data_IF_846726405436
#
_entry.id   IF_846726405436
#
_cell.length_a   1.000
_cell.length_b   1.000
_cell.length_c   1.000
_cell.angle_alpha   90.00
_cell.angle_beta   90.00
_cell.angle_gamma   90.00
#
_symmetry.space_group_name_H-M   'P 1'
#
loop_
_entity.id
_entity.type
_entity.pdbx_description
1 polymer ?
#
# COMPACT_ATOMS: atom_id res chain seq x y z
N UNK A 1 -20.30 -78.05 -2.85
CA UNK A 1 -20.87 -76.51 -2.79
C UNK A 1 -20.71 -75.64 -1.94
N UNK A 2 -20.00 -75.03 -2.93
CA UNK A 2 -18.96 -73.76 -2.00
C UNK A 2 -19.16 -72.18 -2.99
N UNK A 3 -19.67 -71.32 -2.38
CA UNK A 3 -20.15 -70.37 -3.52
C UNK A 3 -19.40 -69.29 -1.85
N UNK A 4 -18.54 -68.22 -3.24
CA UNK A 4 -17.55 -67.13 -2.59
C UNK A 4 -19.03 -65.90 -2.68
N UNK A 5 -19.22 -65.38 -1.40
CA UNK A 5 -20.00 -64.25 -1.17
C UNK A 5 -18.88 -62.88 -1.38
N UNK A 6 -18.97 -62.18 -2.48
CA UNK A 6 -18.21 -60.92 -3.20
C UNK A 6 -18.90 -59.68 -2.46
N UNK A 7 -18.44 -58.89 -1.18
CA UNK A 7 -19.38 -57.86 -1.12
C UNK A 7 -18.12 -56.53 -1.97
N UNK A 8 -19.10 -56.15 -2.09
CA UNK A 8 -18.90 -54.89 -2.91
C UNK A 8 -19.07 -53.66 -2.11
N UNK A 9 -17.66 -52.98 -1.76
CA UNK A 9 -18.13 -51.53 -0.94
C UNK A 9 -17.87 -50.54 -1.79
N UNK A 10 -18.88 -49.89 -1.50
CA UNK A 10 -19.04 -48.72 -2.25
C UNK A 10 -18.70 -47.59 -1.60
N UNK A 11 -17.49 -46.81 -2.40
CA UNK A 11 -16.56 -45.95 -2.14
C UNK A 11 -17.42 -44.99 -2.56
N UNK A 12 -18.00 -44.04 -1.34
CA UNK A 12 -18.77 -43.12 -1.60
C UNK A 12 -17.41 -41.73 -1.68
N UNK A 13 -17.30 -41.35 -2.83
CA UNK A 13 -16.53 -40.08 -2.70
C UNK A 13 -16.91 -38.48 -2.45
N UNK A 14 -16.77 -38.63 -1.71
CA UNK A 14 -17.20 -36.85 -0.98
C UNK A 14 -16.33 -36.21 -2.00
N UNK A 15 -17.20 -34.83 -2.46
CA UNK A 15 -16.18 -33.83 -3.37
C UNK A 15 -16.21 -32.82 -2.16
N UNK A 16 -14.83 -32.50 -1.86
CA UNK A 16 -14.69 -31.40 -1.11
C UNK A 16 -14.96 -29.99 -2.19
N UNK A 17 -16.01 -29.42 -2.40
CA UNK A 17 -16.15 -28.17 -3.04
C UNK A 17 -14.90 -27.48 -2.09
N UNK A 18 -14.22 -26.86 -2.43
CA UNK A 18 -13.26 -25.42 -2.77
C UNK A 18 -14.12 -24.47 -1.49
N UNK A 19 -13.98 -24.39 0.04
CA UNK A 19 -14.57 -23.07 0.46
C UNK A 19 -14.10 -21.80 0.13
N UNK A 20 -14.70 -21.57 -0.84
CA UNK A 20 -14.09 -19.78 -1.32
C UNK A 20 -14.40 -18.91 -0.10
N UNK A 21 -13.15 -18.70 0.38
CA UNK A 21 -13.19 -17.86 1.43
C UNK A 21 -13.77 -16.07 0.81
N UNK A 22 -14.71 -15.91 1.60
CA UNK A 22 -15.58 -14.46 0.99
C UNK A 22 -14.53 -13.46 1.26
N UNK A 23 -14.70 -12.37 0.31
CA UNK A 23 -13.47 -11.03 0.40
C UNK A 23 -13.91 -10.46 1.90
N UNK A 24 -13.14 -10.15 2.65
CA UNK A 24 -13.04 -9.63 4.14
C UNK A 24 -12.99 -7.93 3.46
N UNK A 25 -13.95 -7.01 3.86
CA UNK A 25 -13.68 -5.63 4.57
C UNK A 25 -13.27 -5.43 5.71
N UNK A 26 -12.40 -4.54 6.10
CA UNK A 26 -11.87 -4.15 7.07
C UNK A 26 -12.12 -2.75 7.34
N UNK A 27 -13.35 -2.17 8.26
CA UNK A 27 -13.65 -0.84 8.23
C UNK A 27 -12.35 -0.19 9.79
N UNK A 28 -11.92 1.21 9.15
CA UNK A 28 -10.87 1.49 10.34
C UNK A 28 -10.95 2.75 10.37
N UNK A 29 -10.96 3.22 11.88
CA UNK A 29 -11.61 4.41 12.26
C UNK A 29 -12.43 4.46 13.48
N UNK A 30 -12.82 6.21 13.50
CA UNK A 30 -13.69 6.16 14.84
C UNK A 30 -15.13 5.34 14.54
N UNK A 31 -15.34 4.94 15.49
CA UNK A 31 -16.73 3.88 15.36
C UNK A 31 -16.28 2.52 14.41
N UNK A 32 -15.20 2.13 14.04
CA UNK A 32 -14.78 1.55 13.25
C UNK A 32 -14.57 -0.14 14.20
N UNK A 33 -14.58 -1.41 13.60
CA UNK A 33 -14.17 -2.46 14.43
C UNK A 33 -12.70 -2.43 14.69
N UNK A 34 -11.76 -1.66 13.40
CA UNK A 34 -10.61 -1.52 14.05
C UNK A 34 -10.00 0.20 14.01
N UNK A 35 -9.13 0.59 15.14
CA UNK A 35 -9.10 1.92 15.29
C UNK A 35 -8.04 2.38 14.47
N UNK A 36 -7.27 1.74 14.25
CA UNK A 36 -6.23 1.98 13.37
C UNK A 36 -5.86 1.09 12.56
N UNK A 37 -4.62 1.83 11.81
CA UNK A 37 -3.76 1.08 10.64
C UNK A 37 -3.54 -0.77 11.19
N UNK A 38 -3.04 -0.03 12.60
CA UNK A 38 -1.70 -1.38 12.82
C UNK A 38 -2.90 -2.50 13.39
N UNK A 39 -4.05 -2.38 13.39
CA UNK A 39 -5.16 -3.52 13.76
C UNK A 39 -5.09 -3.80 12.28
N UNK A 40 -5.64 -3.98 11.31
CA UNK A 40 -5.54 -4.25 9.97
C UNK A 40 -4.61 -5.63 10.19
N UNK A 41 -5.44 -6.76 9.42
CA UNK A 41 -3.82 -7.75 9.11
C UNK A 41 -3.46 -7.56 8.13
N UNK A 42 -2.61 -6.55 7.79
CA UNK A 42 -2.05 -6.62 6.31
C UNK A 42 -1.43 -7.64 5.70
N UNK A 43 -0.42 -8.60 6.69
CA UNK A 43 0.20 -9.97 6.30
C UNK A 43 -0.84 -10.74 5.73
N UNK A 44 -1.85 -10.69 5.98
CA UNK A 44 -3.22 -11.74 5.91
C UNK A 44 -4.25 -11.21 4.72
N UNK A 45 -4.00 -10.25 3.92
CA UNK A 45 -5.02 -9.56 2.88
C UNK A 45 -5.38 -10.48 2.06
N UNK A 46 -6.02 -10.85 1.59
CA UNK A 46 -6.42 -12.07 -0.12
C UNK A 46 -6.92 -11.71 -0.84
N UNK A 47 -7.20 -11.91 -2.02
CA UNK A 47 -7.90 -11.25 -3.23
C UNK A 47 -9.78 -11.41 -2.93
N UNK A 48 -9.47 -9.81 -3.22
CA UNK A 48 -10.72 -8.72 -3.19
C UNK A 48 -10.85 -8.39 -1.45
N UNK A 49 -10.19 -8.37 -1.02
CA UNK A 49 -10.28 -8.17 0.67
C UNK A 49 -9.97 -6.22 0.44
N UNK A 50 -10.77 -5.72 1.24
CA UNK A 50 -10.93 -4.28 1.06
C UNK A 50 -10.58 -3.35 2.28
N UNK A 51 -9.70 -2.33 2.75
CA UNK A 51 -9.19 -1.65 3.68
C UNK A 51 -10.22 -0.59 3.62
N UNK A 52 -11.17 0.04 4.57
CA UNK A 52 -11.50 1.04 4.81
C UNK A 52 -11.35 2.37 5.54
N UNK A 53 -10.55 3.45 5.12
CA UNK A 53 -9.94 3.96 6.17
C UNK A 53 -10.71 5.00 6.19
N UNK A 54 -11.53 5.09 7.36
CA UNK A 54 -12.24 6.49 7.52
C UNK A 54 -11.65 7.20 7.88
N UNK A 55 -12.17 8.58 7.78
CA UNK A 55 -11.43 10.19 7.94
C UNK A 55 -12.29 10.53 9.21
N UNK A 56 -10.61 10.67 9.91
CA UNK A 56 -10.70 11.62 11.20
C UNK A 56 -9.89 12.59 11.47
N UNK A 57 -10.29 13.96 12.30
CA UNK A 57 -9.41 14.85 12.45
C UNK A 57 -8.01 14.69 12.53
N UNK A 58 -7.44 13.86 13.12
CA UNK A 58 -5.93 13.66 13.51
C UNK A 58 -5.59 12.68 12.68
N UNK A 59 -4.46 13.11 11.96
CA UNK A 59 -3.69 11.72 11.16
C UNK A 59 -3.72 10.44 11.64
N UNK A 60 -3.57 9.65 10.89
CA UNK A 60 -3.36 8.11 11.29
C UNK A 60 -1.87 8.45 11.66
N UNK A 61 -1.01 8.15 12.25
CA UNK A 61 0.72 7.56 12.54
C UNK A 61 0.54 6.37 12.49
N UNK A 62 0.35 6.11 11.72
CA UNK A 62 0.81 4.57 11.23
C UNK A 62 1.47 4.45 9.72
N UNK A 63 2.17 3.54 9.68
CA UNK A 63 2.45 2.90 8.34
C UNK A 63 2.52 0.97 8.08
N UNK A 64 2.89 1.17 6.70
CA UNK A 64 2.75 -0.70 6.05
C UNK A 64 3.32 -0.83 5.21
N UNK A 65 3.48 -2.14 4.77
CA UNK A 65 3.73 -2.44 3.75
C UNK A 65 2.71 -3.74 3.06
N UNK A 66 2.24 -3.48 1.90
CA UNK A 66 1.36 -4.39 1.44
C UNK A 66 2.64 -5.53 0.20
N UNK A 67 2.74 -6.43 0.85
CA UNK A 67 3.47 -7.72 0.12
C UNK A 67 2.23 -8.74 -0.70
N UNK A 68 1.24 -8.61 -0.79
CA UNK A 68 0.21 -9.16 -0.92
C UNK A 68 -0.39 -9.42 -2.60
N UNK A 69 -1.00 -10.14 -3.10
CA UNK A 69 -1.53 -10.50 -3.95
C UNK A 69 -3.54 -10.82 -4.24
N UNK A 70 -3.95 -9.25 -4.93
CA UNK A 70 -5.21 -9.90 -5.43
C UNK A 70 -5.42 -10.53 -6.70
N UNK A 71 -6.33 -10.75 -7.66
CA UNK A 71 -6.28 -11.21 -8.60
C UNK A 71 -7.23 -9.93 -9.70
N UNK A 72 -7.23 -10.13 -11.12
CA UNK A 72 -8.07 -9.18 -11.68
C UNK A 72 -9.42 -8.61 -11.78
N UNK A 73 -10.17 -9.75 -11.37
CA UNK A 73 -11.43 -9.96 -10.46
C UNK A 73 -11.82 -9.82 -9.34
N UNK A 74 -10.68 -9.92 -8.47
CA UNK A 74 -10.88 -9.45 -7.05
C UNK A 74 -9.32 -8.73 -6.35
N UNK A 75 -9.30 -7.68 -6.77
CA UNK A 75 -7.94 -6.21 -6.50
C UNK A 75 -8.32 -6.45 -4.95
N UNK A 76 -6.87 -6.41 -4.33
CA UNK A 76 -7.16 -5.81 -2.66
C UNK A 76 -6.82 -4.01 -2.87
N UNK A 77 -8.09 -3.76 -2.34
CA UNK A 77 -8.54 -2.15 -2.50
C UNK A 77 -7.97 -2.18 -1.26
N UNK A 78 -6.71 -0.77 -0.56
CA UNK A 78 -7.23 -0.14 0.29
C UNK A 78 -7.74 1.39 0.10
N UNK A 79 -8.77 1.82 0.25
CA UNK A 79 -9.61 2.78 -0.09
C UNK A 79 -9.77 4.06 1.07
N UNK A 80 -9.98 5.10 1.02
CA UNK A 80 -10.43 6.39 1.91
C UNK A 80 -11.14 6.48 2.07
N UNK A 81 -12.43 6.89 3.21
CA UNK A 81 -13.69 7.27 2.94
C UNK A 81 -13.70 8.67 3.44
N UNK A 82 -13.98 9.21 2.58
CA UNK A 82 -14.12 10.61 2.88
C UNK A 82 -14.83 11.51 4.10
N UNK A 83 -14.71 12.26 4.85
CA UNK A 83 -14.86 13.13 5.53
C UNK A 83 -16.43 13.81 4.91
N UNK A 84 -17.25 14.26 6.34
CA UNK A 84 -18.22 15.17 5.64
C UNK A 84 -18.20 16.41 5.12
N UNK A 85 -17.09 16.73 4.73
CA UNK A 85 -16.62 18.35 3.92
C UNK A 85 -15.53 17.63 2.57
N UNK A 86 -15.61 16.41 2.48
CA UNK A 86 -15.00 15.80 1.33
C UNK A 86 -13.56 15.45 1.87
N UNK A 87 -13.10 15.88 3.07
CA UNK A 87 -11.96 15.36 3.45
C UNK A 87 -11.43 13.94 3.32
N UNK A 88 -9.90 13.71 3.25
CA UNK A 88 -9.18 12.27 2.85
C UNK A 88 -8.64 11.90 4.33
N UNK A 89 -9.02 10.99 4.58
CA UNK A 89 -8.01 10.33 5.71
C UNK A 89 -6.39 10.22 5.64
N UNK A 90 -6.13 11.27 6.17
CA UNK A 90 -4.61 11.33 6.43
C UNK A 90 -3.82 10.33 7.02
N UNK A 91 -2.65 9.45 6.11
CA UNK A 91 -1.57 9.06 6.84
C UNK A 91 -0.02 9.67 6.73
N UNK A 92 0.24 9.51 7.61
CA UNK A 92 1.05 10.78 8.43
C UNK A 92 2.59 10.04 8.84
N UNK A 93 3.66 9.99 7.87
CA UNK A 93 4.82 9.46 8.36
C UNK A 93 5.64 10.08 9.58
N UNK A 94 5.14 11.42 9.92
CA UNK A 94 5.72 11.84 11.17
C UNK A 94 5.57 10.99 12.62
N UNK A 95 6.57 10.46 13.52
CA UNK A 95 6.40 9.70 14.17
C UNK A 95 5.30 8.72 14.31
N UNK A 96 5.08 8.14 12.61
CA UNK A 96 4.61 6.68 13.00
C UNK A 96 4.90 5.44 13.67
N UNK A 97 3.91 4.72 13.53
CA UNK A 97 4.31 3.10 13.97
C UNK A 97 4.10 2.29 12.93
N UNK A 98 5.51 1.21 13.11
CA UNK A 98 4.90 0.06 12.29
C UNK A 98 4.06 -1.28 12.85
N UNK A 99 2.85 -1.77 12.37
CA UNK A 99 2.41 -2.88 12.92
C UNK A 99 3.55 -4.13 13.51
N UNK A 100 3.89 -4.80 14.75
CA UNK A 100 4.54 -5.96 14.60
C UNK A 100 5.20 -7.43 14.30
N UNK A 101 3.72 -7.48 13.38
CA UNK A 101 3.54 -8.47 12.47
C UNK A 101 4.15 -8.49 11.15
N UNK A 102 4.20 -7.02 10.71
CA UNK A 102 5.06 -6.74 9.86
C UNK A 102 6.52 -6.58 9.48
N UNK A 103 7.26 -7.12 9.13
CA UNK A 103 8.63 -7.46 9.12
C UNK A 103 9.69 -7.14 7.46
N UNK A 104 9.80 -6.46 7.11
CA UNK A 104 9.89 -5.89 5.77
C UNK A 104 11.16 -4.47 5.58
N UNK A 105 12.06 -4.95 4.87
CA UNK A 105 13.44 -3.94 4.79
C UNK A 105 12.72 -2.77 4.11
N UNK A 106 14.17 -1.93 3.88
CA UNK A 106 13.51 -0.61 3.23
C UNK A 106 12.30 0.00 4.17
N UNK A 107 12.14 -0.16 4.99
CA UNK A 107 11.13 0.50 5.69
C UNK A 107 11.00 2.04 5.65
N UNK A 108 12.35 2.18 6.11
CA UNK A 108 13.11 3.88 5.90
C UNK A 108 12.62 4.34 4.43
N UNK A 109 12.25 4.00 3.78
CA UNK A 109 12.61 4.33 2.27
C UNK A 109 10.78 4.88 1.68
N UNK A 110 9.38 4.83 2.90
CA UNK A 110 8.44 4.76 2.46
C UNK A 110 7.18 4.83 3.84
N UNK A 111 6.34 5.76 3.64
CA UNK A 111 4.83 5.68 4.23
C UNK A 111 4.16 4.27 3.81
N UNK A 112 3.95 4.08 2.85
CA UNK A 112 3.28 3.22 2.33
C UNK A 112 4.27 2.35 1.12
N UNK A 113 4.51 1.11 1.51
CA UNK A 113 4.75 0.30 0.61
C UNK A 113 4.54 -0.55 -0.16
N UNK A 114 4.25 -0.27 -1.40
CA UNK A 114 4.14 -1.76 -2.23
C UNK A 114 5.58 -2.57 -2.46
N UNK A 115 5.79 -3.62 -1.78
CA UNK A 115 6.77 -4.27 -2.17
C UNK A 115 7.08 -5.82 -1.02
N UNK A 116 8.59 -6.44 -1.17
CA UNK A 116 8.95 -7.51 -0.60
C UNK A 116 8.92 -7.07 0.70
N UNK A 117 8.90 -8.02 1.69
CA UNK A 117 8.54 -8.45 3.04
C UNK A 117 8.94 -10.06 3.61
N UNK A 118 9.64 -10.01 4.79
CA UNK A 118 10.37 -10.99 5.39
C UNK A 118 8.93 -11.62 6.05
N UNK A 119 8.17 -11.03 6.46
CA UNK A 119 6.70 -11.08 6.89
C UNK A 119 5.85 -9.81 6.71
N UNK A 120 4.49 -10.56 5.69
CA UNK A 120 4.43 -12.05 5.19
C UNK A 120 5.63 -12.13 4.65
N UNK A 121 5.42 -13.70 3.91
CA UNK A 121 6.68 -14.23 2.76
C UNK A 121 6.32 -13.19 1.43
N UNK A 122 7.39 -13.10 1.25
CA UNK A 122 8.04 -12.22 -0.35
C UNK A 122 7.20 -12.76 -1.28
N UNK A 123 6.23 -12.11 -2.25
CA UNK A 123 5.52 -12.09 -3.16
C UNK A 123 5.79 -10.92 -3.88
N UNK A 124 5.31 -10.99 -4.83
CA UNK A 124 5.47 -10.70 -6.17
C UNK A 124 3.78 -9.34 -5.83
N UNK A 125 4.21 -8.43 -5.43
CA UNK A 125 2.45 -7.93 -5.44
C UNK A 125 1.79 -7.29 -6.22
N UNK A 126 0.51 -7.57 -6.57
CA UNK A 126 -0.21 -7.71 -7.87
C UNK A 126 -1.55 -7.44 -7.34
N UNK A 127 -2.38 -6.59 -8.43
CA UNK A 127 -3.61 -5.86 -8.27
C UNK A 127 -4.29 -5.51 -7.42
N UNK A 128 -3.27 -4.75 -6.95
CA UNK A 128 -3.45 -3.56 -5.46
C UNK A 128 -3.65 -2.50 -6.03
N UNK A 129 -5.25 -1.99 -5.21
CA UNK A 129 -5.59 -0.48 -5.46
C UNK A 129 -5.76 0.22 -4.21
N UNK A 130 -4.91 1.29 -4.32
CA UNK A 130 -4.34 2.35 -3.05
C UNK A 130 -4.69 3.79 -4.20
N UNK A 131 -6.01 4.06 -3.32
CA UNK A 131 -7.09 5.18 -3.78
C UNK A 131 -7.83 5.83 -2.34
N UNK A 132 -8.09 7.30 -2.58
CA UNK A 132 -8.68 7.77 -2.11
C UNK A 132 -8.15 8.55 -0.87
N UNK A 133 -6.70 8.43 -0.56
CA UNK A 133 -5.55 8.71 0.53
C UNK A 133 -4.83 10.32 0.54
N UNK A 134 -4.77 11.00 1.94
CA UNK A 134 -3.53 12.09 1.87
C UNK A 134 -2.33 11.28 2.35
N UNK A 135 -1.07 11.16 1.60
CA UNK A 135 -0.46 10.57 2.30
C UNK A 135 0.88 11.53 2.23
N UNK A 136 1.33 11.61 3.67
CA UNK A 136 2.89 12.80 4.05
C UNK A 136 3.37 12.37 5.34
N UNK A 137 4.76 13.44 4.92
CA UNK A 137 5.59 13.39 5.80
C UNK A 137 6.94 11.91 5.72
N UNK A 138 7.17 11.22 4.56
CA UNK A 138 8.03 10.52 4.42
C UNK A 138 9.40 11.44 4.12
N UNK A 139 10.13 12.40 4.90
CA UNK A 139 11.53 12.46 4.57
C UNK A 139 11.78 13.09 6.28
N UNK A 140 13.44 13.28 6.11
CA UNK A 140 13.70 14.00 7.33
C UNK A 140 13.22 15.32 7.41
N UNK A 141 12.88 15.93 8.40
CA UNK A 141 13.53 15.55 9.73
C UNK A 141 12.89 14.13 10.25
N UNK A 142 12.03 14.05 9.31
CA UNK A 142 10.61 13.05 10.18
C UNK A 142 10.98 11.84 10.37
N UNK A 143 10.71 10.91 11.59
CA UNK A 143 11.14 9.62 11.94
C UNK A 143 9.43 8.49 11.72
N UNK A 144 10.09 7.43 12.70
CA UNK A 144 8.86 6.24 12.68
C UNK A 144 9.61 5.00 13.70
N UNK A 145 8.54 4.70 13.99
CA UNK A 145 9.26 3.28 15.03
C UNK A 145 8.97 2.18 14.42
N UNK A 146 9.73 1.14 14.15
CA UNK A 146 9.13 0.17 12.89
C UNK A 146 10.18 -0.69 14.01
N UNK A 147 10.33 -2.42 13.10
CA UNK A 147 11.26 -3.35 13.81
C UNK A 147 12.83 -3.01 14.02
N UNK A 148 13.29 -1.93 13.74
CA UNK A 148 14.54 -1.51 14.13
C UNK A 148 14.73 -0.44 15.14
N UNK A 149 13.15 -0.25 15.86
CA UNK A 149 13.05 0.56 17.06
C UNK A 149 13.16 2.22 15.89
N UNK A 150 12.98 3.53 16.72
CA UNK A 150 13.12 4.46 16.52
C UNK A 150 13.94 4.74 14.95
N UNK A 151 13.34 5.03 14.12
CA UNK A 151 14.70 5.07 12.20
C UNK A 151 13.90 6.58 12.06
N UNK A 152 15.01 7.37 11.59
CA UNK A 152 14.83 8.38 10.38
C UNK A 152 14.07 8.40 9.02
N UNK A 153 13.48 8.39 8.19
CA UNK A 153 13.23 8.52 7.04
C UNK A 153 14.55 8.89 5.97
N UNK A 154 14.78 8.03 5.33
CA UNK A 154 16.00 8.11 4.44
C UNK A 154 15.40 9.63 3.32
N UNK A 155 16.73 10.44 2.80
CA UNK A 155 16.03 11.28 1.91
C UNK A 155 15.37 10.94 0.89
N UNK A 156 15.42 10.05 0.34
CA UNK A 156 15.22 9.38 -1.06
C UNK A 156 13.49 8.80 -0.30
N UNK A 157 13.16 8.70 0.36
CA UNK A 157 12.02 7.88 1.09
C UNK A 157 10.62 8.61 0.25
N UNK A 158 9.44 7.76 0.35
CA UNK A 158 8.19 8.52 -0.60
C UNK A 158 7.67 8.66 0.23
N UNK A 159 5.82 8.91 0.53
CA UNK A 159 4.97 8.88 0.40
C UNK A 159 4.45 7.47 0.14
N UNK A 160 4.50 6.89 -1.17
CA UNK A 160 4.22 5.84 -1.49
C UNK A 160 5.42 5.43 -2.37
N UNK A 161 5.76 4.49 -1.83
CA UNK A 161 7.29 3.54 -2.24
C UNK A 161 6.48 2.27 -2.95
N UNK A 162 6.46 2.31 -3.99
CA UNK A 162 6.68 1.08 -5.03
C UNK A 162 7.83 0.24 -5.32
N UNK A 163 8.58 -0.76 -4.70
CA UNK A 163 9.76 -0.63 -4.72
C UNK A 163 9.59 -2.28 -5.33
N UNK A 164 8.17 -3.17 -5.74
CA UNK A 164 8.29 -3.75 -7.20
C UNK A 164 6.79 -4.24 -7.09
N UNK A 165 5.85 -4.80 -7.78
CA UNK A 165 4.71 -5.15 -8.33
C UNK A 165 4.13 -5.40 -9.85
N UNK A 166 2.80 -5.80 -9.97
CA UNK A 166 2.29 -6.23 -11.41
C UNK A 166 0.96 -4.93 -10.80
N UNK A 167 0.21 -4.71 -11.97
CA UNK A 167 -0.80 -4.09 -11.95
C UNK A 167 -1.68 -3.82 -11.12
N UNK A 168 -1.28 -2.51 -10.38
CA UNK A 168 -0.88 -1.53 -9.40
C UNK A 168 -2.31 -0.31 -9.92
N UNK A 169 -3.07 0.24 -9.17
CA UNK A 169 -3.78 1.45 -9.82
C UNK A 169 -3.42 2.09 -8.11
N UNK A 170 -2.95 3.66 -8.32
CA UNK A 170 -2.76 4.55 -7.16
C UNK A 170 -3.34 5.70 -7.85
N UNK A 171 -4.79 5.76 -7.53
CA UNK A 171 -6.14 6.84 -7.51
C UNK A 171 -6.40 7.90 -7.02
N UNK A 172 -6.72 9.17 -7.08
CA UNK A 172 -7.49 9.88 -6.11
C UNK A 172 -7.02 10.16 -5.05
N UNK A 173 -5.48 10.01 -5.11
CA UNK A 173 -4.63 10.56 -3.70
C UNK A 173 -4.39 12.14 -4.14
N UNK A 174 -4.47 12.43 -2.65
CA UNK A 174 -2.82 13.21 -2.53
C UNK A 174 -1.41 13.08 -1.50
N UNK A 175 -0.79 13.15 -2.52
CA UNK A 175 0.96 13.09 -2.42
C UNK A 175 1.86 13.82 -2.27
N UNK A 176 2.38 14.16 -0.77
CA UNK A 176 2.88 15.69 -0.50
C UNK A 176 4.36 15.74 0.77
N UNK A 177 4.51 16.46 0.75
CA UNK A 177 5.49 16.54 1.92
C UNK A 177 6.57 15.09 2.24
N UNK A 178 7.34 14.80 0.75
CA UNK A 178 7.98 13.44 1.36
C UNK A 178 8.90 14.07 0.74
N UNK A 179 10.11 12.61 0.62
CA UNK A 179 11.47 13.21 -0.24
C UNK A 179 10.86 12.94 -1.90
N UNK A 180 10.40 12.00 -1.78
CA UNK A 180 10.42 10.85 -3.16
C UNK A 180 8.40 11.78 -3.01
N UNK A 181 7.28 12.08 -3.76
CA UNK A 181 6.19 11.79 -3.84
C UNK A 181 5.72 10.53 -4.01
N UNK A 182 5.75 10.21 -5.97
CA UNK A 182 5.74 8.75 -5.04
C UNK A 182 6.99 8.29 -6.16
N UNK A 183 7.41 7.08 -5.56
CA UNK A 183 8.51 6.05 -6.31
C UNK A 183 8.34 4.88 -6.57
N UNK A 184 8.54 4.51 -7.72
CA UNK A 184 8.50 3.18 -8.42
C UNK A 184 9.72 2.72 -9.03
N UNK A 185 10.10 1.09 -8.57
CA UNK A 185 11.30 0.62 -8.72
C UNK A 185 11.11 0.22 -10.25
N UNK A 186 12.26 -0.43 -11.20
CA UNK A 186 12.19 -1.02 -11.87
C UNK A 186 11.37 -2.76 -12.05
N UNK A 187 11.37 -3.28 -10.90
CA UNK A 187 10.61 -4.79 -11.46
C UNK A 187 9.35 -4.34 -11.43
N UNK A 188 8.82 -2.89 -11.47
CA UNK A 188 7.25 -3.00 -11.31
C UNK A 188 6.79 -2.97 -12.80
N UNK A 189 5.24 -3.60 -13.03
CA UNK A 189 4.98 -3.81 -14.51
C UNK A 189 3.65 -3.05 -14.45
N UNK A 190 3.32 -2.36 -14.76
CA UNK A 190 1.69 -2.31 -15.47
C UNK A 190 1.15 -1.30 -13.93
N UNK A 191 1.49 -0.39 -14.02
CA UNK A 191 1.21 0.68 -13.21
C UNK A 191 0.32 2.08 -13.27
N UNK A 192 -0.77 2.17 -13.01
CA UNK A 192 -2.00 3.47 -13.41
C UNK A 192 -1.54 4.14 -12.45
N UNK A 193 -0.88 5.21 -12.88
CA UNK A 193 -1.12 7.12 -11.80
C UNK A 193 -2.23 7.90 -12.23
N UNK A 194 -3.57 7.92 -11.47
CA UNK A 194 -4.84 8.06 -12.02
C UNK A 194 -5.04 9.33 -11.28
N UNK A 195 -5.48 10.69 -11.97
CA UNK A 195 -6.48 11.32 -10.85
C UNK A 195 -5.80 11.99 -9.74
N UNK A 196 -4.54 11.77 -9.27
CA UNK A 196 -3.40 11.80 -7.63
C UNK A 196 -2.95 13.39 -8.25
N UNK A 197 -2.68 13.88 -6.79
CA UNK A 197 -2.12 15.51 -6.53
C UNK A 197 -0.68 14.96 -6.20
N UNK A 198 0.20 15.48 -6.93
CA UNK A 198 1.27 15.37 -6.12
C UNK A 198 1.87 17.06 -6.18
N UNK A 199 2.79 17.08 -4.92
CA UNK A 199 2.96 18.34 -4.69
C UNK A 199 3.93 18.59 -3.19
N UNK A 200 4.66 19.56 -2.88
CA UNK A 200 5.21 19.39 -1.88
C UNK A 200 6.28 18.71 -1.55
N UNK A 201 6.95 17.78 -2.59
CA UNK A 201 8.12 16.47 -2.47
C UNK A 201 9.16 17.61 -2.55
N UNK A 202 10.30 16.85 -1.99
CA UNK A 202 11.53 17.16 -1.92
C UNK A 202 12.34 17.37 -0.98
N UNK A 203 13.83 17.44 -1.14
CA UNK A 203 14.81 18.00 0.17
C UNK A 203 15.43 18.76 -0.65
N UNK A 204 15.09 19.90 0.65
CA UNK A 204 16.27 21.20 0.01
C UNK A 204 17.78 21.10 -0.62
N UNK A 205 18.02 21.91 -1.30
CA UNK A 205 19.10 22.04 -1.90
C UNK A 205 19.67 20.46 -2.28
N UNK A 206 18.55 20.14 -2.61
CA UNK A 206 19.35 18.51 -3.54
C UNK A 206 18.03 18.65 -5.11
N UNK A 207 18.53 18.05 -5.54
CA UNK A 207 17.85 17.62 -7.61
C UNK A 207 17.80 16.05 -7.09
N UNK A 208 17.79 15.16 -6.47
CA UNK A 208 17.56 14.14 -6.82
C UNK A 208 15.89 13.42 -6.42
N UNK A 209 15.40 14.12 -5.32
CA UNK A 209 14.23 13.93 -4.84
C UNK A 209 13.07 14.79 -5.86
N UNK A 210 11.91 14.16 -5.90
CA UNK A 210 10.92 14.31 -7.20
C UNK A 210 9.98 13.95 -6.21
N UNK A 211 8.43 15.07 -7.14
CA UNK A 211 7.33 14.68 -7.20
C UNK A 211 6.98 12.85 -7.03
N UNK A 212 7.49 13.09 -8.61
CA UNK A 212 7.57 11.45 -8.89
C UNK A 212 8.79 11.00 -9.60
N UNK A 213 9.14 9.73 -9.36
CA UNK A 213 10.42 8.84 -9.52
C UNK A 213 10.02 7.74 -10.03
N UNK A 214 9.84 7.46 -11.10
CA UNK A 214 9.32 6.15 -11.81
C UNK A 214 10.35 5.17 -12.71
N UNK A 215 10.09 3.82 -12.38
CA UNK A 215 11.22 3.35 -13.80
C UNK A 215 10.72 1.96 -14.30
N UNK A 216 9.05 2.03 -14.62
CA UNK A 216 8.13 1.06 -14.31
C UNK A 216 7.90 0.72 -16.26
N UNK A 217 7.99 -0.48 -16.38
CA UNK A 217 7.21 -1.13 -17.47
C UNK A 217 5.96 -0.73 -17.59
N UNK A 218 5.08 -0.67 -18.43
CA UNK A 218 3.85 -0.39 -19.37
C UNK A 218 3.18 0.60 -17.79
N UNK A 219 4.07 1.81 -17.21
CA UNK A 219 2.88 3.00 -16.60
C UNK A 219 1.99 3.90 -17.36
N UNK A 220 0.99 4.10 -17.13
CA UNK A 220 -0.16 5.06 -17.16
C UNK A 220 -0.25 5.94 -16.48
N UNK A 221 0.10 7.55 -16.74
CA UNK A 221 -0.46 8.39 -16.31
C UNK A 221 -1.25 9.45 -17.17
N UNK A 222 -2.32 9.53 -15.79
CA UNK A 222 -3.46 10.48 -16.39
C UNK A 222 -4.57 10.88 -15.78
N UNK A 223 -4.54 12.59 -15.82
CA UNK A 223 -5.51 13.07 -14.81
C UNK A 223 -4.87 13.66 -13.80
N UNK A 224 -3.54 13.98 -13.62
CA UNK A 224 -2.77 13.77 -12.68
C UNK A 224 -2.51 15.32 -12.24
N UNK A 225 -2.74 16.22 -11.12
CA UNK A 225 -2.19 17.42 -10.80
C UNK A 225 -1.07 17.30 -10.03
N UNK A 226 0.13 17.76 -11.24
CA UNK A 226 1.46 18.10 -10.74
C UNK A 226 1.64 19.23 -10.19
N UNK A 227 1.87 19.63 -8.95
CA UNK A 227 1.80 21.06 -8.38
C UNK A 227 3.89 21.11 -7.85
N UNK A 228 4.38 22.69 -7.72
CA UNK A 228 5.79 22.26 -7.46
C UNK A 228 5.92 21.45 -6.38
N UNK A 229 7.37 21.36 -6.23
CA UNK A 229 8.01 20.66 -5.24
C UNK A 229 7.72 21.47 -4.05
N UNK A 230 8.47 21.15 -2.82
CA UNK A 230 8.88 22.31 -1.71
C UNK A 230 9.68 23.48 -2.08
N UNK A 231 9.32 24.18 -1.70
CA UNK A 231 10.39 25.35 -1.82
C UNK A 231 12.08 25.27 -1.55
N UNK A 232 12.73 25.25 -2.48
CA UNK A 232 14.23 25.31 -2.23
C UNK A 232 14.74 24.03 -2.70
N UNK A 233 13.98 23.25 -3.39
CA UNK A 233 13.72 21.84 -3.33
C UNK A 233 14.30 22.02 -5.59
N UNK A 234 15.13 21.46 -5.62
CA UNK A 234 15.18 21.55 -7.54
C UNK A 234 15.29 19.94 -8.10
N UNK A 235 14.39 19.36 -7.63
CA UNK A 235 13.85 17.92 -8.40
C UNK A 235 12.58 18.15 -9.61
N UNK A 236 12.37 16.96 -10.22
CA UNK A 236 11.54 17.06 -11.16
C UNK A 236 10.15 16.89 -10.68
N UNK A 237 8.90 17.49 -11.78
CA UNK A 237 7.37 16.44 -11.43
C UNK A 237 7.50 15.42 -11.92
N UNK A 238 8.04 15.18 -12.62
CA UNK A 238 7.72 13.59 -13.53
C UNK A 238 9.60 13.24 -14.23
N UNK A 239 10.45 12.12 -13.25
CA UNK A 239 10.93 11.22 -13.80
C UNK A 239 10.82 10.10 -13.77
N UNK A 240 10.88 9.44 -15.17
CA UNK A 240 10.77 8.37 -15.53
C UNK A 240 12.16 7.54 -16.21
#
# INVERSE_FOLDING_TARGET
MTRLGASTACCLLMALAPAFAAAATFEVGPGQPLAGLNEVPWESLGPGDTVLLHWRSTPYKEKFVLCRQGTEAQPIVVRGVRGPGGERPIIDGDGATTRAALNFWNEDRGVIKIGGANAPADTMPRWIVLEGLDVTSGRPPFSFTGRNGLTDYAKNAAALYVEKGENITIRDCVIRDSGNGLFCGSQTRDLLVEGNELRDNGIEGSFYEHNNYTAAVGITFQFNLFRPLRTGCGGNNLKD
#
